data_IF_888193005859
#
_entry.id   IF_888193005859
#
_cell.length_a   1.000
_cell.length_b   1.000
_cell.length_c   1.000
_cell.angle_alpha   90.00
_cell.angle_beta   90.00
_cell.angle_gamma   90.00
#
_symmetry.space_group_name_H-M   'P 1'
#
loop_
_entity.id
_entity.type
_entity.pdbx_description
1 polymer ?
#
# COMPACT_ATOMS: atom_id res chain seq x y z
N UNK A 1 15.09 -24.74 17.26
CA UNK A 1 14.26 -24.57 16.59
C UNK A 1 14.65 -24.12 15.70
N UNK A 2 13.70 -24.77 14.26
CA UNK A 2 13.97 -23.93 13.19
C UNK A 2 12.51 -22.69 13.44
N UNK A 3 12.65 -21.66 12.51
CA UNK A 3 11.20 -20.74 12.90
C UNK A 3 9.58 -21.06 12.90
N UNK A 4 9.68 -22.28 11.71
CA UNK A 4 7.88 -23.00 11.82
C UNK A 4 7.87 -23.59 13.10
N UNK A 5 8.75 -24.43 13.74
CA UNK A 5 8.96 -25.15 15.34
C UNK A 5 8.92 -24.13 15.87
N UNK A 6 9.61 -22.61 16.16
CA UNK A 6 9.25 -21.62 17.04
C UNK A 6 8.05 -21.00 17.32
N UNK A 7 7.51 -20.90 15.99
CA UNK A 7 6.03 -20.08 15.66
C UNK A 7 4.88 -21.49 16.08
N UNK A 8 5.20 -22.59 15.92
CA UNK A 8 3.96 -23.22 16.40
C UNK A 8 3.94 -23.44 18.06
N UNK A 9 5.20 -23.66 18.29
CA UNK A 9 5.24 -23.76 19.90
C UNK A 9 4.73 -22.44 20.74
N UNK A 10 4.78 -21.63 20.28
CA UNK A 10 4.54 -20.02 20.58
C UNK A 10 3.28 -19.71 20.47
N UNK A 11 2.35 -20.51 19.26
CA UNK A 11 0.87 -20.73 19.27
C UNK A 11 0.02 -21.82 20.46
N UNK A 12 1.32 -22.71 20.60
CA UNK A 12 0.42 -23.55 21.56
C UNK A 12 0.21 -22.98 22.68
N UNK A 13 1.55 -22.42 23.11
CA UNK A 13 1.55 -21.56 24.37
C UNK A 13 0.47 -20.57 24.28
N UNK A 14 0.29 -19.20 23.37
CA UNK A 14 -0.16 -18.65 23.80
C UNK A 14 -2.02 -18.14 23.41
N UNK A 15 -2.14 -19.07 22.50
CA UNK A 15 -3.04 -19.06 21.41
C UNK A 15 -3.60 -20.76 21.30
N UNK A 16 -3.56 -21.71 22.15
CA UNK A 16 -3.90 -23.42 22.12
C UNK A 16 -5.33 -23.36 21.25
N UNK A 17 -6.21 -21.92 21.50
CA UNK A 17 -7.84 -22.16 21.15
C UNK A 17 -7.83 -21.50 20.08
N UNK A 18 -6.90 -20.60 19.04
CA UNK A 18 -7.29 -20.01 17.88
C UNK A 18 -7.73 -21.03 17.24
N UNK A 19 -9.00 -20.44 16.04
CA UNK A 19 -9.10 -21.45 14.87
C UNK A 19 -8.42 -21.51 13.68
N UNK A 20 -7.56 -20.63 13.56
CA UNK A 20 -6.52 -20.81 12.78
C UNK A 20 -4.69 -19.81 12.71
N UNK A 21 -4.21 -20.35 12.22
CA UNK A 21 -2.94 -19.79 12.37
C UNK A 21 -1.63 -19.91 11.06
N UNK A 22 -1.56 -18.70 10.76
CA UNK A 22 -0.72 -18.33 9.39
C UNK A 22 0.57 -17.83 9.35
N UNK A 23 1.80 -18.35 9.73
CA UNK A 23 2.90 -17.84 9.08
C UNK A 23 3.77 -16.93 7.92
N UNK A 24 3.65 -15.58 7.85
CA UNK A 24 4.10 -14.93 7.13
C UNK A 24 5.47 -14.53 7.05
N UNK A 25 5.66 -13.27 6.22
CA UNK A 25 7.28 -12.50 6.49
C UNK A 25 8.31 -13.43 5.84
N UNK A 26 9.38 -13.11 6.00
CA UNK A 26 10.61 -13.61 5.20
C UNK A 26 10.53 -14.95 5.97
N UNK A 27 10.42 -15.70 7.00
CA UNK A 27 10.18 -16.68 7.26
C UNK A 27 9.28 -17.75 6.61
N UNK A 28 8.03 -17.18 6.30
CA UNK A 28 7.71 -18.48 5.79
C UNK A 28 7.61 -18.80 3.86
N UNK A 29 8.92 -18.25 3.14
CA UNK A 29 9.49 -17.77 2.38
C UNK A 29 11.14 -18.51 2.28
N UNK A 30 11.08 -18.64 3.39
CA UNK A 30 12.67 -19.04 3.54
C UNK A 30 13.60 -18.04 3.21
N UNK A 31 12.95 -16.85 3.51
CA UNK A 31 13.69 -15.72 3.00
C UNK A 31 14.61 -14.75 3.99
N UNK A 32 14.56 -15.72 5.41
CA UNK A 32 14.71 -15.14 6.47
C UNK A 32 16.07 -14.80 7.11
N UNK A 33 16.94 -14.01 7.89
CA UNK A 33 17.66 -13.54 8.28
C UNK A 33 17.80 -13.98 9.81
N UNK A 34 19.10 -13.74 10.48
CA UNK A 34 19.19 -13.78 11.64
C UNK A 34 18.64 -13.07 12.66
N UNK A 35 18.36 -11.99 12.34
CA UNK A 35 17.19 -11.05 12.89
C UNK A 35 15.85 -10.71 12.24
N UNK A 36 15.67 -11.93 11.31
CA UNK A 36 14.30 -11.54 10.62
C UNK A 36 13.33 -11.55 11.99
N UNK A 37 11.60 -11.29 11.84
CA UNK A 37 10.96 -11.53 13.09
C UNK A 37 10.20 -12.69 12.81
N UNK A 38 9.16 -13.22 13.35
CA UNK A 38 8.13 -14.06 13.13
C UNK A 38 6.54 -13.10 12.64
N UNK A 39 6.13 -13.17 11.70
CA UNK A 39 5.33 -12.80 11.23
C UNK A 39 3.69 -13.68 11.33
N UNK A 40 2.93 -13.59 12.34
CA UNK A 40 2.32 -14.61 12.26
C UNK A 40 0.91 -14.09 12.60
N UNK A 41 0.15 -14.31 11.84
CA UNK A 41 -1.40 -13.89 11.82
C UNK A 41 -2.08 -15.19 12.37
N UNK A 42 -3.02 -14.72 13.41
CA UNK A 42 -3.98 -15.66 14.41
C UNK A 42 -5.07 -15.07 14.16
N UNK A 43 -5.86 -16.36 13.84
CA UNK A 43 -7.42 -15.80 13.91
C UNK A 43 -8.23 -16.66 14.78
N UNK A 44 -9.68 -16.01 15.59
CA UNK A 44 -9.90 -16.16 16.48
C UNK A 44 -11.66 -15.83 16.00
N UNK A 45 -12.43 -16.74 15.49
CA UNK A 45 -13.89 -16.06 15.12
C UNK A 45 -14.57 -15.53 16.43
N UNK A 46 -14.06 -15.67 17.83
CA UNK A 46 -14.83 -14.55 19.32
C UNK A 46 -13.84 -13.56 19.02
N UNK A 47 -13.28 -13.28 18.55
CA UNK A 47 -12.39 -12.16 18.14
C UNK A 47 -13.46 -10.42 18.09
N UNK A 48 -13.55 -9.80 19.65
CA UNK A 48 -14.42 -8.77 18.61
C UNK A 48 -13.77 -7.35 18.45
N UNK A 49 -11.85 -7.33 18.62
CA UNK A 49 -11.41 -6.43 17.86
C UNK A 49 -10.43 -6.72 17.58
N UNK A 50 -9.73 -6.54 16.60
CA UNK A 50 -8.04 -6.50 15.56
C UNK A 50 -7.32 -5.96 16.48
N UNK A 51 -6.38 -6.66 16.66
CA UNK A 51 -4.80 -5.87 17.33
C UNK A 51 -3.49 -6.28 16.56
N UNK A 52 -2.51 -6.13 16.28
CA UNK A 52 -0.95 -6.09 16.66
C UNK A 52 -0.50 -6.04 17.77
N UNK A 53 0.68 -6.94 17.92
CA UNK A 53 1.48 -6.94 18.86
C UNK A 53 2.86 -7.57 18.71
N UNK A 54 3.77 -6.79 19.49
CA UNK A 54 5.09 -7.53 18.94
C UNK A 54 5.85 -8.16 20.23
N UNK A 55 6.36 -8.86 20.38
CA UNK A 55 6.57 -10.33 21.51
C UNK A 55 7.94 -10.54 21.29
N UNK A 56 8.24 -11.07 22.35
CA UNK A 56 10.09 -11.70 22.71
C UNK A 56 9.38 -13.32 22.92
N UNK A 57 9.89 -13.86 22.48
CA UNK A 57 9.44 -15.15 22.53
C UNK A 57 10.77 -16.22 22.07
N UNK A 58 11.00 -16.96 23.34
CA UNK A 58 12.22 -18.03 22.26
C UNK A 58 13.36 -17.69 21.91
N UNK A 59 13.78 -16.62 22.78
CA UNK A 59 14.78 -15.76 21.35
C UNK A 59 14.51 -15.16 20.42
N UNK A 60 13.38 -14.97 20.23
CA UNK A 60 12.24 -14.28 18.86
C UNK A 60 11.67 -13.18 19.05
N UNK A 61 12.01 -12.25 17.97
CA UNK A 61 10.71 -11.10 17.77
C UNK A 61 9.87 -11.72 16.82
N UNK A 62 8.00 -11.80 17.54
CA UNK A 62 7.39 -12.40 17.22
C UNK A 62 6.17 -11.15 16.95
N UNK A 63 5.63 -11.13 15.57
CA UNK A 63 4.73 -10.35 15.81
C UNK A 63 3.46 -10.73 15.20
N UNK A 64 2.88 -10.70 16.30
CA UNK A 64 1.14 -10.91 16.40
C UNK A 64 0.46 -10.24 15.33
N UNK A 65 -0.44 -10.67 14.49
CA UNK A 65 -1.42 -10.00 13.89
C UNK A 65 -2.97 -10.65 13.94
N UNK A 66 -3.53 -10.27 15.17
CA UNK A 66 -4.85 -11.15 15.91
C UNK A 66 -5.98 -10.72 15.53
N UNK A 67 -6.75 -11.82 14.55
CA UNK A 67 -8.06 -11.15 13.40
C UNK A 67 -8.95 -12.21 14.04
N UNK A 68 -10.21 -11.70 13.36
CA UNK A 68 -11.32 -12.56 12.93
C UNK A 68 -11.50 -12.57 11.70
N UNK A 69 -11.93 -14.00 10.97
CA UNK A 69 -11.97 -13.81 9.89
C UNK A 69 -12.93 -12.73 9.00
N UNK A 70 -14.03 -12.14 10.22
CA UNK A 70 -14.69 -11.07 9.08
C UNK A 70 -13.29 -9.33 8.99
N UNK A 71 -12.50 -9.54 9.86
CA UNK A 71 -11.79 -8.45 10.22
C UNK A 71 -10.71 -8.53 9.38
N UNK A 72 -10.28 -10.24 9.13
CA UNK A 72 -9.60 -10.03 7.58
C UNK A 72 -9.79 -9.48 6.54
N UNK A 73 -11.38 -10.10 6.06
CA UNK A 73 -12.14 -9.31 4.99
C UNK A 73 -12.09 -7.75 5.14
N UNK A 74 -12.27 -7.18 5.57
CA UNK A 74 -12.21 -5.69 5.75
C UNK A 74 -10.62 -5.02 6.07
N UNK A 75 -9.84 -6.02 6.00
CA UNK A 75 -8.30 -5.54 6.12
C UNK A 75 -8.13 -5.65 4.61
N UNK A 76 -8.46 -6.98 3.76
CA UNK A 76 -8.46 -7.06 2.40
C UNK A 76 -9.30 -6.13 1.29
N UNK A 77 -10.17 -5.65 1.69
CA UNK A 77 -10.88 -4.49 0.76
C UNK A 77 -10.26 -3.22 0.78
N UNK A 78 -9.43 -3.15 2.60
CA UNK A 78 -8.65 -1.48 2.54
C UNK A 78 -7.53 -1.50 1.95
N UNK A 79 -6.53 -2.67 2.07
CA UNK A 79 -5.51 -3.35 1.25
C UNK A 79 -5.86 -2.88 -0.17
N UNK A 80 -6.84 -3.27 -1.13
CA UNK A 80 -7.30 -2.94 -2.55
C UNK A 80 -7.05 -1.60 -2.53
N UNK A 81 -8.17 -0.58 -1.88
CA UNK A 81 -8.18 0.97 -1.91
C UNK A 81 -7.07 1.61 -1.60
N UNK A 82 -6.21 1.40 -0.78
CA UNK A 82 -4.62 1.47 -0.26
C UNK A 82 -3.88 1.21 -1.61
N UNK A 83 -4.06 0.16 -2.64
CA UNK A 83 -2.73 -0.09 -3.02
C UNK A 83 -1.98 -1.33 -2.30
N UNK A 84 -2.04 -1.40 -0.83
CA UNK A 84 -0.74 -2.19 -0.30
C UNK A 84 -1.20 -3.34 0.16
N UNK A 85 -0.96 -4.75 -0.39
CA UNK A 85 -1.34 -5.47 0.25
C UNK A 85 -1.46 -6.21 1.57
N UNK A 86 -1.00 -5.65 2.56
CA UNK A 86 -0.39 -6.59 3.49
C UNK A 86 -0.84 -7.44 4.42
N UNK A 87 -2.01 -7.42 4.69
CA UNK A 87 -2.75 -8.88 5.32
C UNK A 87 -3.21 -9.91 3.91
N UNK A 88 -2.66 -9.21 3.51
CA UNK A 88 -3.69 -10.16 1.82
C UNK A 88 -2.72 -10.96 1.35
N UNK A 89 -1.28 -9.97 1.59
CA UNK A 89 0.08 -11.38 1.25
C UNK A 89 -0.02 -11.78 2.43
N UNK A 90 0.14 -11.56 3.56
CA UNK A 90 0.41 -12.68 4.27
C UNK A 90 -0.05 -13.68 4.23
N UNK A 91 -1.81 -13.75 4.50
CA UNK A 91 -2.66 -14.52 4.55
C UNK A 91 -2.59 -15.56 2.79
N UNK A 92 -1.97 -14.69 1.73
CA UNK A 92 -2.49 -15.27 0.71
C UNK A 92 -1.17 -16.26 0.55
N UNK A 93 0.12 -15.82 0.80
CA UNK A 93 1.28 -16.42 0.56
C UNK A 93 2.21 -16.96 2.04
N UNK A 94 1.59 -17.35 2.85
CA UNK A 94 1.75 -17.81 4.64
C UNK A 94 1.98 -18.72 4.19
N UNK A 95 2.34 -19.59 5.36
CA UNK A 95 2.72 -20.90 5.37
C UNK A 95 0.95 -20.90 6.46
N UNK A 96 0.79 -21.62 6.56
CA UNK A 96 -0.48 -22.44 7.38
C UNK A 96 0.27 -23.12 8.70
N UNK A 97 0.29 -22.81 10.05
CA UNK A 97 0.39 -23.27 11.31
C UNK A 97 -0.73 -24.23 11.77
N UNK A 98 -1.50 -23.87 11.63
CA UNK A 98 -3.23 -24.21 12.57
C UNK A 98 -3.94 -24.25 11.40
N UNK A 99 -5.25 -25.06 11.46
CA UNK A 99 -6.76 -25.18 10.43
C UNK A 99 -7.14 -25.94 11.48
N UNK A 100 -8.12 -25.53 11.80
CA UNK A 100 -9.25 -26.43 12.64
C UNK A 100 -10.09 -27.27 11.95
N UNK A 101 -10.91 -26.18 11.17
CA UNK A 101 -12.37 -26.65 10.22
C UNK A 101 -12.21 -26.13 9.00
N UNK A 102 -10.67 -25.68 8.20
CA UNK A 102 -10.47 -25.45 6.87
C UNK A 102 -10.42 -24.09 7.12
N UNK A 103 -10.38 -23.50 8.14
CA UNK A 103 -10.43 -21.89 8.20
C UNK A 103 -9.82 -21.39 7.22
N UNK A 104 -8.11 -21.69 7.89
CA UNK A 104 -7.20 -21.29 7.69
C UNK A 104 -7.20 -21.52 5.87
N UNK A 105 -7.22 -22.53 5.07
CA UNK A 105 -7.53 -23.02 3.74
C UNK A 105 -8.21 -21.75 3.33
N UNK A 106 -9.65 -21.91 3.35
CA UNK A 106 -10.57 -20.53 2.93
C UNK A 106 -10.15 -19.22 2.96
N UNK A 107 -9.39 -18.41 4.21
CA UNK A 107 -8.86 -17.28 4.43
C UNK A 107 -7.69 -17.35 3.38
N UNK A 108 -6.80 -17.96 3.26
CA UNK A 108 -5.75 -17.75 1.84
C UNK A 108 -6.49 -18.28 0.71
N UNK A 109 -7.25 -19.45 0.59
CA UNK A 109 -7.88 -18.74 -0.69
C UNK A 109 -8.66 -17.38 -1.06
N UNK A 110 -9.57 -17.14 -0.20
CA UNK A 110 -10.10 -15.37 -0.24
C UNK A 110 -8.83 -14.37 -1.03
N UNK A 111 -7.94 -14.53 0.01
CA UNK A 111 -7.08 -13.30 0.08
C UNK A 111 -5.78 -14.02 -1.55
N UNK A 112 -5.51 -15.05 -1.84
CA UNK A 112 -5.48 -15.43 -3.39
C UNK A 112 -6.03 -14.46 -4.20
N UNK A 113 -7.50 -14.55 -4.35
CA UNK A 113 -8.49 -13.82 -5.14
C UNK A 113 -8.33 -12.68 -5.45
N UNK A 114 -8.08 -11.54 -4.27
CA UNK A 114 -7.98 -10.57 -4.21
C UNK A 114 -6.71 -10.24 -4.60
N UNK A 115 -5.30 -10.83 -4.05
CA UNK A 115 -4.27 -10.78 -4.26
C UNK A 115 -4.14 -10.46 -5.58
N UNK A 116 -4.58 -11.75 -6.46
CA UNK A 116 -4.94 -11.47 -8.12
C UNK A 116 -5.47 -11.00 -8.93
N UNK A 117 -6.63 -10.09 -8.30
CA UNK A 117 -7.69 -9.40 -8.65
C UNK A 117 -6.77 -7.97 -8.51
N UNK A 118 -6.26 -7.86 -8.23
CA UNK A 118 -5.46 -6.46 -7.53
C UNK A 118 -5.77 -5.35 -7.00
N UNK A 119 -5.64 -4.26 -6.95
CA UNK A 119 -6.02 -2.68 -6.32
C UNK A 119 -7.01 -2.33 -6.62
N UNK A 120 -7.78 -1.55 -6.44
CA UNK A 120 -8.43 -1.07 -7.05
C UNK A 120 -8.28 0.19 -8.04
N UNK A 121 -9.09 0.69 -9.24
CA UNK A 121 -8.32 1.59 -10.15
C UNK A 121 -8.04 3.04 -9.47
N UNK A 122 -7.14 3.93 -9.64
CA UNK A 122 -7.40 5.25 -9.09
C UNK A 122 -8.49 6.01 -9.89
N UNK A 123 -8.83 6.54 -9.02
CA UNK A 123 -9.95 7.64 -9.33
C UNK A 123 -9.49 9.13 -10.05
N UNK A 124 -9.89 9.60 -10.83
CA UNK A 124 -9.39 10.96 -11.43
C UNK A 124 -8.92 11.84 -10.41
N UNK A 125 -9.73 12.44 -9.38
CA UNK A 125 -8.93 13.13 -8.08
C UNK A 125 -7.50 12.72 -7.94
N UNK A 126 -7.58 11.38 -7.68
CA UNK A 126 -6.34 10.95 -6.99
C UNK A 126 -4.80 11.15 -8.23
N UNK A 127 -5.26 10.59 -9.44
CA UNK A 127 -4.49 10.90 -10.68
C UNK A 127 -3.91 12.33 -10.78
N UNK A 128 -4.52 12.48 -10.67
CA UNK A 128 -4.66 14.45 -11.29
C UNK A 128 -3.77 15.28 -9.87
N UNK A 129 -4.08 14.37 -8.17
CA UNK A 129 -3.13 15.17 -7.85
C UNK A 129 -1.58 14.38 -7.76
N UNK A 130 -1.20 13.05 -8.21
CA UNK A 130 0.39 12.75 -8.74
C UNK A 130 0.53 13.26 -9.71
N UNK A 131 0.07 13.51 -10.48
CA UNK A 131 0.36 14.24 -11.68
C UNK A 131 0.94 15.82 -11.33
N UNK A 132 0.40 16.38 -10.62
CA UNK A 132 0.83 17.44 -10.29
C UNK A 132 1.41 17.70 -9.16
N UNK A 133 1.64 16.67 -8.28
CA UNK A 133 2.26 16.72 -7.12
C UNK A 133 3.88 15.82 -7.19
N UNK A 134 4.26 15.43 -8.00
CA UNK A 134 5.19 14.73 -8.97
C UNK A 134 5.91 15.47 -10.15
N UNK A 135 4.82 16.23 -10.41
CA UNK A 135 5.54 17.07 -11.86
C UNK A 135 5.70 18.86 -11.19
N UNK A 136 5.96 19.15 -10.01
CA UNK A 136 6.33 19.82 -9.54
C UNK A 136 7.57 19.44 -8.47
N UNK A 137 7.14 18.22 -7.87
CA UNK A 137 8.05 17.70 -7.54
C UNK A 137 10.12 17.46 -8.24
N UNK A 138 9.68 17.19 -9.64
CA UNK A 138 10.45 16.84 -10.58
C UNK A 138 11.24 17.88 -10.73
N UNK A 139 10.13 19.10 -11.29
CA UNK A 139 10.83 20.55 -10.83
C UNK A 139 11.74 21.20 -9.77
N UNK A 140 11.41 20.47 -8.99
CA UNK A 140 12.09 21.54 -7.77
C UNK A 140 13.26 20.63 -7.54
N UNK A 141 13.74 19.31 -7.77
CA UNK A 141 14.51 18.12 -7.68
C UNK A 141 15.20 19.08 -8.43
N UNK A 142 14.61 19.09 -9.84
CA UNK A 142 16.06 19.41 -11.19
C UNK A 142 16.06 20.76 -10.76
N UNK A 143 15.86 21.68 -10.66
CA UNK A 143 16.40 23.08 -10.27
C UNK A 143 16.86 23.35 -8.67
N UNK A 144 17.06 22.45 -7.96
CA UNK A 144 17.43 22.46 -6.86
C UNK A 144 18.93 22.92 -6.32
N UNK A 145 19.36 24.16 -5.79
CA UNK A 145 20.40 24.36 -5.42
C UNK A 145 21.76 23.93 -4.87
N UNK A 146 21.14 23.14 -3.59
CA UNK A 146 20.90 22.81 -2.34
C UNK A 146 21.46 21.04 -2.63
N UNK A 147 22.64 20.45 -2.35
CA UNK A 147 22.62 19.59 -2.38
C UNK A 147 22.06 18.47 -1.31
N UNK A 148 22.11 19.09 0.10
CA UNK A 148 21.26 18.32 0.96
C UNK A 148 19.69 18.55 0.92
N UNK A 149 19.47 19.30 0.61
CA UNK A 149 17.74 19.60 -0.04
C UNK A 149 17.82 18.13 -1.64
N UNK A 150 18.38 18.40 -1.99
CA UNK A 150 18.38 17.26 -3.16
C UNK A 150 17.82 15.63 -2.38
N UNK A 151 18.85 15.67 -1.48
CA UNK A 151 18.40 14.05 -0.58
C UNK A 151 16.97 13.91 -0.43
N UNK A 152 16.22 15.07 0.29
CA UNK A 152 14.83 14.88 0.64
C UNK A 152 14.28 14.76 -0.43
N UNK A 153 14.18 15.82 -1.50
CA UNK A 153 13.33 15.51 -2.96
C UNK A 153 13.91 14.34 -3.54
N UNK A 154 14.83 13.61 -3.56
CA UNK A 154 15.68 12.30 -4.40
C UNK A 154 14.49 11.48 -3.87
N UNK A 155 14.49 11.21 -2.30
CA UNK A 155 13.82 10.07 -1.42
C UNK A 155 12.39 10.41 -2.06
N UNK A 156 11.85 11.26 -1.50
CA UNK A 156 10.14 11.84 -2.08
C UNK A 156 9.80 11.44 -3.73
N UNK A 157 10.76 11.55 -4.54
CA UNK A 157 10.63 11.69 -6.22
C UNK A 157 10.38 10.13 -6.43
N UNK A 158 11.94 9.32 -5.54
CA UNK A 158 11.91 7.83 -5.82
C UNK A 158 10.85 6.98 -5.59
N UNK A 159 10.73 7.25 -4.19
CA UNK A 159 8.79 7.00 -3.72
C UNK A 159 7.69 6.99 -4.30
N UNK A 160 7.52 7.82 -4.34
CA UNK A 160 6.09 8.87 -4.94
C UNK A 160 6.00 8.37 -6.52
N UNK A 161 7.24 8.56 -7.02
CA UNK A 161 6.92 8.04 -8.48
C UNK A 161 6.92 6.72 -8.81
N UNK A 162 7.36 5.75 -7.92
CA UNK A 162 7.14 4.36 -7.69
C UNK A 162 5.70 3.92 -7.32
N UNK A 163 5.17 4.51 -6.49
CA UNK A 163 3.71 3.73 -5.94
C UNK A 163 2.96 4.58 -7.08
N UNK A 164 2.74 5.70 -7.35
CA UNK A 164 2.27 6.20 -8.61
C UNK A 164 2.15 5.46 -9.90
N UNK A 165 3.30 4.66 -10.23
CA UNK A 165 3.64 4.41 -11.60
C UNK A 165 2.68 2.82 -11.38
N UNK A 166 3.24 2.13 -10.40
CA UNK A 166 2.58 0.81 -9.83
C UNK A 166 0.79 1.10 -10.02
N UNK A 167 0.48 1.82 -9.34
CA UNK A 167 -0.65 2.49 -8.86
C UNK A 167 -1.82 2.85 -10.52
N UNK A 168 -1.11 3.08 -11.30
CA UNK A 168 -1.14 3.75 -12.65
C UNK A 168 -1.56 2.29 -13.32
N UNK A 169 -1.10 1.41 -13.39
CA UNK A 169 -1.25 0.03 -14.06
C UNK A 169 -1.24 -0.87 -13.17
N UNK A 170 -2.28 -0.54 -12.19
CA UNK A 170 -3.14 -1.60 -11.31
C UNK A 170 -2.44 -2.71 -10.05
N UNK A 171 -0.46 -2.19 -9.84
CA UNK A 171 0.12 -3.06 -9.55
C UNK A 171 -0.10 -2.81 -7.72
N UNK A 172 0.16 -3.56 -7.30
CA UNK A 172 0.35 -3.39 -5.86
C UNK A 172 1.90 -3.07 -5.77
N UNK A 173 1.64 -2.54 -4.28
CA UNK A 173 2.65 -1.26 -3.78
C UNK A 173 3.37 -1.86 -2.45
N UNK A 174 4.60 -1.34 -2.22
CA UNK A 174 4.84 -1.75 -1.02
C UNK A 174 5.74 -0.68 -0.10
N UNK A 175 6.02 -1.28 0.83
CA UNK A 175 6.83 0.04 1.70
C UNK A 175 8.20 -0.88 1.93
N UNK A 176 9.56 0.13 2.17
CA UNK A 176 10.68 0.15 1.99
C UNK A 176 10.99 -1.09 1.58
N UNK A 177 11.76 -2.31 1.73
CA UNK A 177 12.10 -3.67 0.92
C UNK A 177 11.22 -3.76 -0.21
N UNK A 178 9.88 -3.78 0.28
CA UNK A 178 8.83 -3.80 -0.42
C UNK A 178 8.62 -3.35 -1.67
N UNK A 179 8.87 -2.03 -1.81
CA UNK A 179 9.25 -1.10 -3.19
C UNK A 179 9.65 -1.59 -3.95
N UNK A 180 10.99 -1.84 -3.84
CA UNK A 180 11.54 -2.42 -4.94
C UNK A 180 11.85 -4.15 -4.89
N UNK A 181 10.86 -4.68 -4.44
CA UNK A 181 10.18 -6.22 -4.91
C UNK A 181 8.72 -6.06 -5.43
N UNK A 182 8.09 -5.11 -5.13
CA UNK A 182 6.95 -4.86 -6.18
C UNK A 182 6.91 -4.11 -7.48
N UNK A 183 8.16 -3.63 -7.51
CA UNK A 183 8.65 -2.97 -9.01
C UNK A 183 9.44 -3.83 -9.89
N UNK A 184 10.17 -5.33 -9.20
CA UNK A 184 10.78 -6.47 -9.38
C UNK A 184 9.61 -7.33 -10.01
N UNK A 185 8.70 -7.27 -9.47
CA UNK A 185 7.28 -8.32 -9.76
C UNK A 185 6.28 -7.33 -10.94
N UNK A 186 6.54 -6.17 -11.20
CA UNK A 186 5.95 -5.48 -11.86
C UNK A 186 6.55 -5.23 -13.34
N UNK A 187 7.89 -5.08 -13.15
CA UNK A 187 8.87 -5.30 -14.67
C UNK A 187 10.29 -4.80 -14.12
N UNK A 188 11.28 -6.25 -14.50
CA UNK A 188 12.43 -6.16 -13.68
C UNK A 188 13.57 -4.78 -14.62
N UNK A 189 13.27 -4.82 -15.69
CA UNK A 189 13.92 -3.18 -16.44
C UNK A 189 13.95 -1.94 -15.74
N UNK A 190 12.53 -1.59 -15.34
CA UNK A 190 11.81 -0.81 -14.79
C UNK A 190 12.40 -0.18 -13.45
N UNK A 191 12.38 -1.70 -12.86
CA UNK A 191 13.19 -2.01 -10.98
C UNK A 191 14.55 -1.70 -11.40
N UNK A 192 15.56 -2.20 -12.29
CA UNK A 192 16.95 -1.82 -12.45
C UNK A 192 17.16 -0.08 -13.28
N UNK A 193 16.05 0.35 -13.95
CA UNK A 193 15.95 1.64 -14.01
C UNK A 193 16.08 2.46 -12.84
N UNK A 194 15.44 2.48 -11.95
CA UNK A 194 15.23 2.87 -10.52
C UNK A 194 16.23 2.65 -9.82
N UNK A 195 17.07 1.68 -9.58
CA UNK A 195 18.19 1.50 -9.09
C UNK A 195 19.45 2.35 -9.82
N UNK A 196 19.55 2.06 -10.97
CA UNK A 196 20.23 2.96 -11.57
C UNK A 196 20.33 4.73 -11.53
N UNK A 197 18.92 4.82 -11.47
CA UNK A 197 18.97 6.52 -11.22
C UNK A 197 18.63 7.20 -10.06
N UNK A 198 18.17 6.19 -8.57
CA UNK A 198 18.94 6.07 -7.49
C UNK A 198 20.36 6.14 -7.04
N UNK A 199 21.07 5.19 -7.43
CA UNK A 199 22.58 5.42 -7.56
C UNK A 199 23.14 6.42 -8.16
N UNK A 200 22.81 6.95 -9.55
CA UNK A 200 23.23 8.19 -10.31
C UNK A 200 23.14 9.18 -9.37
N UNK A 201 22.15 9.35 -8.65
CA UNK A 201 21.82 10.37 -8.14
C UNK A 201 22.96 10.67 -6.42
N UNK A 202 23.33 9.73 -6.02
CA UNK A 202 23.72 9.65 -4.63
C UNK A 202 25.62 9.23 -4.66
N UNK A 203 25.68 8.56 -5.99
CA UNK A 203 27.45 8.75 -6.43
C UNK A 203 27.60 9.88 -6.93
N UNK A 204 27.15 10.04 -7.92
CA UNK A 204 27.27 11.31 -8.95
C UNK A 204 26.74 12.60 -9.04
N UNK A 205 25.56 12.81 -8.50
CA UNK A 205 24.93 13.94 -7.94
C UNK A 205 24.46 14.05 -9.28
N UNK A 206 24.06 13.24 -10.23
CA UNK A 206 23.18 13.23 -11.25
C UNK A 206 22.07 13.03 -10.99
N UNK A 207 20.62 14.28 -11.38
CA UNK A 207 19.45 14.24 -10.79
C UNK A 207 18.72 13.90 -12.15
N UNK A 208 19.08 13.79 -13.49
CA UNK A 208 18.57 13.27 -14.56
C UNK A 208 17.61 12.20 -14.60
N UNK A 209 18.49 10.94 -14.15
CA UNK A 209 18.11 9.40 -14.52
C UNK A 209 16.75 9.71 -13.71
N UNK A 210 16.79 10.18 -12.56
CA UNK A 210 15.70 9.70 -11.26
C UNK A 210 14.14 10.96 -11.77
N UNK A 211 14.74 11.75 -12.58
CA UNK A 211 13.80 12.52 -13.43
C UNK A 211 13.06 11.89 -14.25
N UNK A 212 13.84 11.18 -15.22
CA UNK A 212 13.72 10.61 -16.23
C UNK A 212 12.59 9.53 -15.68
N UNK A 213 13.18 8.96 -14.60
CA UNK A 213 12.45 7.84 -14.09
C UNK A 213 10.76 8.63 -13.37
N UNK A 214 10.77 9.59 -13.04
CA UNK A 214 9.69 10.02 -12.45
C UNK A 214 8.61 10.24 -13.63
N UNK A 215 9.25 10.61 -15.07
CA UNK A 215 8.27 10.84 -16.27
C UNK A 215 7.54 9.70 -16.61
N UNK A 216 8.57 8.60 -16.26
CA UNK A 216 7.68 7.26 -16.60
C UNK A 216 6.32 7.15 -15.75
N UNK A 217 5.90 7.44 -14.52
CA UNK A 217 5.17 7.72 -13.36
C UNK A 217 3.97 8.45 -14.24
N UNK A 218 4.80 9.93 -14.43
CA UNK A 218 3.72 10.66 -14.68
C UNK A 218 3.15 10.92 -16.06
N UNK A 219 3.92 10.06 -16.92
CA UNK A 219 3.22 9.97 -18.65
C UNK A 219 2.03 8.70 -18.19
N UNK A 220 2.42 7.71 -17.47
CA UNK A 220 1.46 6.82 -17.42
C UNK A 220 0.27 7.23 -16.38
N UNK A 221 0.48 8.58 -15.85
CA UNK A 221 -0.90 8.99 -15.01
C UNK A 221 -2.12 10.16 -16.31
N UNK A 222 -1.26 10.02 -17.16
CA UNK A 222 -1.70 11.10 -18.25
C UNK A 222 -1.08 12.28 -18.65
N UNK A 223 0.17 12.40 -18.05
CA UNK A 223 1.51 13.59 -18.04
C UNK A 223 1.31 14.59 -17.50
N UNK A 224 2.22 15.33 -17.41
CA UNK A 224 2.28 16.43 -16.30
C UNK A 224 1.25 17.09 -16.21
N UNK A 225 1.04 17.91 -14.92
CA UNK A 225 -0.36 18.80 -14.34
C UNK A 225 0.34 20.18 -13.37
N UNK A 226 0.08 21.05 -13.95
CA UNK A 226 0.85 22.32 -13.45
C UNK A 226 -0.50 23.16 -12.49
N UNK A 227 -1.54 23.34 -13.32
CA UNK A 227 -2.97 23.66 -12.60
C UNK A 227 -3.56 22.82 -11.94
N UNK A 228 -3.74 22.99 -10.79
CA UNK A 228 -4.69 22.03 -9.96
C UNK A 228 -4.81 22.86 -8.81
N UNK A 229 -5.88 22.83 -8.60
CA UNK A 229 -6.86 23.28 -7.38
C UNK A 229 -7.21 21.53 -6.46
N UNK A 230 -6.84 22.24 -5.12
CA UNK A 230 -6.52 21.22 -3.83
C UNK A 230 -7.73 21.83 -3.13
N UNK A 231 -9.43 21.11 -3.20
CA UNK A 231 -10.68 21.79 -2.61
C UNK A 231 -11.40 22.80 -3.49
N UNK A 232 -12.00 23.00 -2.91
CA UNK A 232 -13.20 24.07 -3.75
C UNK A 232 -13.22 25.60 -4.03
N UNK A 233 -12.91 25.98 -4.83
CA UNK A 233 -12.99 27.53 -5.05
C UNK A 233 -14.18 27.91 -4.69
N UNK A 234 -14.66 28.95 -3.87
CA UNK A 234 -15.77 29.71 -4.04
C UNK A 234 -16.38 30.15 -5.11
N UNK A 235 -17.62 29.20 -5.83
CA UNK A 235 -17.95 30.01 -6.77
C UNK A 235 -19.19 30.84 -6.88
N UNK A 236 -18.49 32.12 -7.26
CA UNK A 236 -20.05 33.23 -7.22
C UNK A 236 -20.98 32.04 -8.20
N UNK A 237 -22.10 31.79 -6.69
CA UNK A 237 -23.37 31.28 -7.72
C UNK A 237 -23.93 31.18 -8.83
N UNK A 238 -24.10 30.52 -9.54
CA UNK A 238 -24.32 30.77 -11.28
C UNK A 238 -25.73 31.11 -11.11
N UNK A 239 -25.76 32.49 -11.64
CA UNK A 239 -26.93 33.10 -11.11
C UNK A 239 -28.30 32.05 -11.79
N UNK A 240 -27.93 31.55 -13.07
CA UNK A 240 -29.37 30.28 -13.63
C UNK A 240 -29.63 29.53 -12.45
N UNK A 241 -28.65 28.70 -11.70
CA UNK A 241 -28.89 27.98 -10.80
C UNK A 241 -29.95 29.04 -9.22
N UNK A 242 -30.15 30.19 -9.00
CA UNK A 242 -30.77 30.79 -8.39
C UNK A 242 -32.56 30.64 -8.90
N UNK A 243 -32.62 30.55 -10.27
CA UNK A 243 -33.70 30.66 -10.35
C UNK A 243 -34.44 29.52 -10.71
N UNK A 244 -33.56 28.42 -10.77
CA UNK A 244 -34.47 27.04 -10.52
C UNK A 244 -34.72 27.08 -8.90
N UNK A 245 -34.07 27.61 -8.13
CA UNK A 245 -34.72 27.50 -6.63
C UNK A 245 -35.66 28.66 -5.71
N UNK A 246 -35.90 29.31 -7.02
CA UNK A 246 -36.86 30.66 -6.35
C UNK A 246 -37.98 30.01 -7.04
N UNK A 247 -37.85 29.53 -7.93
CA UNK A 247 -39.78 28.50 -8.99
C UNK A 247 -39.80 27.25 -7.90
N UNK A 248 -39.11 26.44 -7.10
CA UNK A 248 -39.35 25.46 -6.64
C UNK A 248 -40.13 26.23 -5.19
N UNK A 249 -39.53 27.22 -4.40
CA UNK A 249 -40.01 27.29 -3.43
C UNK A 249 -41.42 28.26 -3.14
N UNK A 250 -41.81 28.70 -4.37
CA UNK A 250 -43.14 29.61 -4.93
C UNK A 250 -44.24 28.52 -5.05
N UNK A 251 -43.63 26.90 -5.82
CA UNK A 251 -44.30 26.02 -5.71
C UNK A 251 -45.07 25.60 -4.23
N UNK A 252 -44.05 25.50 -3.38
CA UNK A 252 -43.95 24.90 -2.14
C UNK A 252 -45.38 25.67 -1.61
N UNK A 253 -45.26 27.14 -1.42
CA UNK A 253 -45.73 28.02 -0.53
C UNK A 253 -47.60 27.92 -0.91
N UNK A 254 -47.76 27.56 -2.55
CA UNK A 254 -49.46 27.59 -2.83
C UNK A 254 -50.29 26.25 -2.64
N UNK A 255 -49.32 25.51 -1.58
CA UNK A 255 -50.02 24.41 -0.97
C UNK A 255 -49.88 24.41 0.75
N UNK A 256 -50.43 25.33 1.17
CA UNK A 256 -50.75 25.50 2.41
C UNK A 256 -52.01 26.24 2.51
#
# INVERSE_FOLDING_TARGET
MNSVETARAFLDQNFPNCDAAILAGSSSRNEETTTSDLDIVVIDEKALYPYEETLQAFGRTIDVIFNSHETCRKFFKSDMKNHRPVITHMCAKGLILKDTDGLAQQIQHEANQVFEYGPDPLQQDAMDRWRHDLTNLADDFSSSRSREESFVFASYLATGATDALLAAQRRWTGSGKWQLRALYDYDPQVAQQWIDAVEAFYQRNSRRELVTYAQLAITALGGPLIEYVRGRKDQTPDPSEEEYEEEEEQKENVLQ
#
